data_IF_629911531474
#
_entry.id   IF_629911531474
#
_cell.length_a   1.000
_cell.length_b   1.000
_cell.length_c   1.000
_cell.angle_alpha   90.00
_cell.angle_beta   90.00
_cell.angle_gamma   90.00
#
_symmetry.space_group_name_H-M   'P 1'
#
loop_
_entity.id
_entity.type
_entity.pdbx_description
1 polymer ?
#
# COMPACT_ATOMS: atom_id res chain seq x y z
N UNK A 1 12.11 -11.16 7.38
CA UNK A 1 13.22 -10.35 7.64
C UNK A 1 13.40 -8.87 8.18
N UNK A 2 12.15 -8.48 8.78
CA UNK A 2 12.16 -7.24 9.74
C UNK A 2 11.82 -6.29 9.33
N UNK A 3 11.39 -5.88 7.74
CA UNK A 3 11.37 -4.91 7.39
C UNK A 3 9.63 -4.35 8.03
N UNK A 4 9.41 -3.24 8.45
CA UNK A 4 8.21 -2.55 8.53
C UNK A 4 7.29 -2.27 6.98
N UNK A 5 6.30 -2.70 7.55
CA UNK A 5 5.44 -2.38 5.86
C UNK A 5 3.97 -1.27 5.85
N UNK A 6 4.53 -0.09 4.93
CA UNK A 6 3.64 0.55 4.75
C UNK A 6 2.94 0.22 3.41
N UNK A 7 2.11 0.71 3.86
CA UNK A 7 1.02 -0.72 2.81
C UNK A 7 -0.88 0.26 2.55
N UNK A 8 -1.57 -0.35 1.66
CA UNK A 8 -3.05 -0.19 1.50
C UNK A 8 -3.63 -1.10 2.57
N UNK A 9 -4.53 -0.60 2.73
CA UNK A 9 -5.78 -1.10 3.71
C UNK A 9 -6.16 -2.52 2.59
N UNK A 10 -5.45 -3.57 2.33
CA UNK A 10 -5.87 -4.51 1.51
C UNK A 10 -5.21 -5.99 1.91
N UNK A 11 -5.93 -7.04 1.46
CA UNK A 11 -6.11 -8.08 1.77
C UNK A 11 -4.69 -8.18 2.52
N UNK A 12 -3.56 -8.90 1.97
CA UNK A 12 -2.24 -9.48 2.90
C UNK A 12 -1.94 -8.42 3.73
N UNK A 13 -1.97 -7.60 3.92
CA UNK A 13 -1.85 -6.14 4.52
C UNK A 13 -2.62 -6.15 5.60
N UNK A 14 -3.66 -6.32 5.89
CA UNK A 14 -4.99 -6.39 6.87
C UNK A 14 -4.67 -7.93 7.73
N UNK A 15 -4.14 -8.91 6.96
CA UNK A 15 -4.43 -9.99 7.45
C UNK A 15 -2.65 -9.83 8.73
N UNK A 16 -1.19 -9.53 7.41
CA UNK A 16 -0.39 -9.59 8.43
C UNK A 16 -0.45 -8.65 9.77
N UNK A 17 -1.49 -7.58 9.52
CA UNK A 17 -1.68 -6.22 10.58
C UNK A 17 -2.55 -6.88 11.84
N UNK A 18 -3.27 -8.02 11.92
CA UNK A 18 -4.13 -8.42 12.45
C UNK A 18 -3.65 -9.37 12.92
N UNK A 19 -2.15 -10.22 12.77
CA UNK A 19 -1.85 -11.17 13.17
C UNK A 19 -0.86 -10.33 14.30
N UNK A 20 0.20 -9.27 14.05
CA UNK A 20 1.38 -8.32 14.19
C UNK A 20 0.50 -7.16 14.63
N UNK A 21 -0.70 -7.24 15.25
CA UNK A 21 -0.95 -5.93 15.74
C UNK A 21 -0.95 -4.73 14.34
N UNK A 22 -1.65 -3.83 14.67
CA UNK A 22 -2.37 -3.05 13.73
C UNK A 22 -1.28 -1.41 13.84
N UNK A 23 -0.55 -1.55 15.49
CA UNK A 23 0.21 -0.01 15.41
C UNK A 23 1.44 -0.92 15.61
N UNK A 24 2.08 -1.77 14.82
CA UNK A 24 3.21 -2.52 14.12
C UNK A 24 3.07 -2.09 12.30
N UNK A 25 2.15 -1.50 12.26
CA UNK A 25 2.00 -1.34 10.18
C UNK A 25 1.90 -0.13 9.97
N UNK A 26 2.36 0.47 9.30
CA UNK A 26 1.75 2.16 8.59
C UNK A 26 0.54 2.16 7.14
N UNK A 27 -0.14 1.55 7.63
CA UNK A 27 -1.82 1.51 6.88
C UNK A 27 -2.19 2.63 6.42
N UNK A 28 -2.05 3.28 5.00
CA UNK A 28 -2.97 4.24 4.41
C UNK A 28 -3.95 3.81 3.30
N UNK A 29 -4.52 4.42 2.81
CA UNK A 29 -5.37 4.56 2.01
C UNK A 29 -7.12 4.02 2.06
N UNK A 30 -7.85 4.41 1.02
CA UNK A 30 -9.08 3.37 0.83
C UNK A 30 -9.24 2.45 1.59
N UNK A 31 -10.51 2.23 2.31
CA UNK A 31 -10.69 0.44 2.27
C UNK A 31 -11.37 0.07 0.60
N UNK A 32 -11.32 -1.05 0.78
CA UNK A 32 -11.85 -1.88 -0.36
C UNK A 32 -13.34 -1.43 -0.54
N UNK A 33 -14.08 -1.13 0.73
CA UNK A 33 -15.64 -0.71 0.55
C UNK A 33 -15.85 0.80 0.13
N UNK A 34 -14.65 1.56 0.75
CA UNK A 34 -14.68 2.81 0.38
C UNK A 34 -14.30 2.83 -1.27
N UNK A 35 -13.46 2.23 -1.37
CA UNK A 35 -13.02 2.22 -3.24
C UNK A 35 -14.64 2.01 -3.87
N UNK A 36 -15.14 0.95 -3.69
CA UNK A 36 -16.19 0.51 -4.00
C UNK A 36 -17.34 1.74 -4.44
N UNK A 37 -17.79 2.15 -2.76
CA UNK A 37 -18.75 2.72 -2.76
C UNK A 37 -18.49 4.29 -3.48
N UNK A 38 -17.08 4.79 -3.92
CA UNK A 38 -16.74 6.14 -4.35
C UNK A 38 -16.86 5.86 -6.25
N UNK A 39 -16.82 4.79 -6.38
CA UNK A 39 -16.61 4.75 -8.08
C UNK A 39 -17.49 5.78 -9.03
N UNK A 40 -18.56 5.62 -8.16
CA UNK A 40 -20.03 6.67 -9.01
C UNK A 40 -19.82 7.88 -8.61
N UNK A 41 -18.52 8.53 -8.31
CA UNK A 41 -18.83 9.54 -8.18
C UNK A 41 -17.45 10.41 -7.33
N UNK A 42 -16.46 9.83 -7.80
CA UNK A 42 -15.08 9.89 -7.62
C UNK A 42 -14.39 11.11 -8.61
N UNK A 43 -14.30 11.78 -8.15
CA UNK A 43 -13.32 12.78 -9.43
C UNK A 43 -11.97 13.31 -9.26
N UNK A 44 -10.87 12.70 -9.83
CA UNK A 44 -9.46 13.21 -9.46
C UNK A 44 -9.18 14.85 -9.26
N UNK A 45 -9.96 15.59 -9.93
CA UNK A 45 -9.66 17.14 -10.38
C UNK A 45 -10.05 17.68 -9.19
N UNK A 46 -10.94 17.36 -7.93
CA UNK A 46 -11.18 17.40 -6.83
C UNK A 46 -9.80 17.68 -5.92
N UNK A 47 -8.81 16.82 -5.75
CA UNK A 47 -7.47 16.34 -5.20
C UNK A 47 -6.49 18.03 -5.97
N UNK A 48 -6.76 18.17 -7.04
CA UNK A 48 -5.78 19.22 -7.43
C UNK A 48 -6.98 20.57 -7.88
N UNK A 49 -7.66 20.64 -7.37
CA UNK A 49 -8.48 21.81 -7.29
C UNK A 49 -8.52 22.43 -5.90
N UNK A 50 -8.46 21.31 -4.71
CA UNK A 50 -8.72 21.55 -3.53
C UNK A 50 -7.41 21.12 -2.25
N UNK A 51 -5.99 20.31 -3.09
CA UNK A 51 -5.09 20.04 -2.28
C UNK A 51 -3.99 21.00 -2.49
N UNK A 52 -3.62 22.02 -2.42
CA UNK A 52 -2.41 22.44 -2.58
C UNK A 52 -1.19 22.06 -2.78
N UNK A 53 -0.48 21.17 -2.16
CA UNK A 53 0.65 20.55 -2.17
C UNK A 53 0.79 19.36 -3.42
N UNK A 54 -0.96 18.94 -3.40
CA UNK A 54 -0.98 17.94 -4.66
C UNK A 54 -0.67 18.68 -6.50
N UNK A 55 -1.50 20.00 -6.00
CA UNK A 55 -1.70 20.19 -7.56
C UNK A 55 -0.02 21.48 -7.87
N UNK A 56 0.99 21.72 -6.74
CA UNK A 56 2.04 22.15 -6.75
C UNK A 56 2.79 20.68 -7.43
N UNK A 57 2.44 19.49 -6.84
CA UNK A 57 3.47 18.75 -7.40
C UNK A 57 3.43 18.10 -8.93
N UNK A 58 1.38 18.19 -8.82
CA UNK A 58 1.36 17.77 -10.24
C UNK A 58 1.64 18.71 -11.33
N UNK A 59 1.61 19.89 -10.97
CA UNK A 59 1.76 21.16 -11.84
C UNK A 59 3.23 21.18 -12.08
N UNK A 60 4.62 20.94 -11.39
CA UNK A 60 5.58 20.47 -11.57
C UNK A 60 6.27 19.42 -12.20
N UNK A 61 5.05 18.20 -12.16
CA UNK A 61 5.75 17.07 -13.12
C UNK A 61 5.40 17.40 -14.14
N UNK A 62 4.04 18.02 -14.55
CA UNK A 62 3.31 18.21 -15.85
C UNK A 62 4.03 19.10 -16.58
N UNK A 63 4.68 20.31 -16.28
CA UNK A 63 5.30 21.33 -16.67
C UNK A 63 6.58 21.26 -17.43
N UNK A 64 6.95 19.62 -17.43
CA UNK A 64 7.53 18.84 -18.39
C UNK A 64 9.50 19.43 -17.35
N UNK A 65 9.41 20.17 -16.36
CA UNK A 65 10.59 20.31 -15.44
C UNK A 65 11.53 19.22 -15.32
N UNK A 66 11.54 17.57 -15.10
CA UNK A 66 12.02 17.00 -15.32
C UNK A 66 12.31 15.89 -16.49
N UNK A 67 11.54 16.42 -17.78
CA UNK A 67 11.51 16.08 -18.92
C UNK A 67 12.09 16.76 -20.44
N UNK A 68 13.14 18.14 -19.94
CA UNK A 68 12.73 19.03 -20.64
C UNK A 68 13.43 18.62 -22.37
N UNK A 69 14.37 17.60 -22.32
CA UNK A 69 14.70 16.82 -23.67
C UNK A 69 13.97 16.14 -23.98
N UNK A 70 12.87 15.48 -23.32
CA UNK A 70 11.53 14.74 -23.82
C UNK A 70 9.82 14.90 -23.52
N UNK A 71 10.01 16.18 -24.82
CA UNK A 71 8.67 16.41 -24.90
C UNK A 71 7.40 15.84 -24.70
N UNK A 72 6.42 15.37 -24.31
CA UNK A 72 5.42 15.05 -24.37
C UNK A 72 5.43 13.50 -23.06
N UNK A 73 6.81 12.97 -22.54
CA UNK A 73 6.84 12.04 -21.61
C UNK A 73 5.65 12.11 -20.85
N UNK A 74 5.30 12.91 -20.06
CA UNK A 74 4.62 12.92 -18.74
C UNK A 74 2.89 13.00 -19.50
N UNK A 75 2.74 12.99 -20.73
CA UNK A 75 1.54 13.16 -20.95
C UNK A 75 0.10 12.07 -20.74
N UNK A 76 1.15 10.65 -20.88
CA UNK A 76 0.20 9.55 -20.48
C UNK A 76 -0.11 9.83 -18.84
N UNK A 77 0.77 10.30 -17.86
CA UNK A 77 0.67 9.94 -16.62
C UNK A 77 -0.42 11.04 -16.37
N UNK A 78 -0.51 12.14 -16.90
CA UNK A 78 -1.53 13.07 -16.54
C UNK A 78 -2.74 13.08 -17.42
N UNK A 79 -2.77 12.34 -18.38
CA UNK A 79 -4.15 11.54 -18.66
C UNK A 79 -4.39 10.66 -17.93
N UNK A 80 -4.11 9.51 -17.06
CA UNK A 80 -4.17 8.48 -16.39
C UNK A 80 -4.62 9.36 -14.73
N UNK A 81 -4.06 10.19 -14.52
CA UNK A 81 -4.44 10.92 -13.32
C UNK A 81 -5.49 12.11 -13.21
N UNK A 82 -5.82 12.54 -14.50
CA UNK A 82 -6.64 13.48 -14.87
C UNK A 82 -7.78 13.65 -15.68
N UNK A 83 -7.67 13.15 -16.83
CA UNK A 83 -8.57 13.03 -17.63
C UNK A 83 -9.30 11.33 -17.73
N UNK A 84 -9.00 10.47 -17.15
CA UNK A 84 -9.29 8.90 -17.45
C UNK A 84 -9.99 8.77 -16.04
N UNK A 85 -10.15 9.83 -14.99
CA UNK A 85 -10.55 9.78 -13.75
C UNK A 85 -10.03 9.08 -12.81
N UNK A 86 -8.78 8.72 -13.08
CA UNK A 86 -7.45 8.01 -11.90
C UNK A 86 -8.20 6.79 -11.43
N UNK A 87 -8.19 5.78 -12.36
CA UNK A 87 -8.88 4.32 -12.14
C UNK A 87 -8.53 3.45 -10.58
N UNK A 88 -7.43 4.14 -10.61
CA UNK A 88 -6.81 3.60 -8.90
C UNK A 88 -6.72 4.59 -8.03
N UNK A 89 -7.49 5.37 -7.97
CA UNK A 89 -7.73 6.55 -7.04
C UNK A 89 -5.92 6.79 -6.28
N UNK A 90 -5.27 7.02 -7.18
CA UNK A 90 -4.12 7.81 -6.72
C UNK A 90 -3.88 8.96 -6.00
N UNK A 91 -4.58 9.69 -6.42
CA UNK A 91 -4.88 11.37 -5.67
C UNK A 91 -5.72 11.08 -4.67
N UNK A 92 -6.56 9.99 -4.52
CA UNK A 92 -6.94 9.82 -3.32
C UNK A 92 -6.51 9.21 -2.06
N UNK A 93 -5.36 8.35 -2.35
CA UNK A 93 -4.96 8.16 -1.06
C UNK A 93 -3.45 8.92 -0.91
N UNK A 94 -3.14 9.66 -1.56
CA UNK A 94 -2.01 10.53 -1.64
C UNK A 94 -1.51 10.79 -0.27
N UNK A 95 -2.93 11.93 0.15
CA UNK A 95 -2.50 12.14 1.50
C UNK A 95 -2.63 11.56 2.76
N UNK A 96 -3.25 10.32 2.54
CA UNK A 96 -2.86 9.64 3.76
C UNK A 96 -1.89 8.67 3.26
N UNK A 97 -0.83 8.31 2.14
CA UNK A 97 -0.13 8.01 2.08
C UNK A 97 0.99 8.98 2.78
N UNK A 98 1.40 9.87 2.60
CA UNK A 98 2.23 11.00 2.95
C UNK A 98 1.98 11.02 4.66
N UNK A 99 1.13 10.69 5.20
CA UNK A 99 0.69 10.96 6.58
C UNK A 99 1.04 9.38 7.09
N UNK A 100 1.55 8.79 6.36
CA UNK A 100 1.87 7.16 7.22
C UNK A 100 3.37 7.06 6.76
N UNK A 101 4.00 7.86 5.36
CA UNK A 101 5.21 7.72 5.44
C UNK A 101 5.61 9.13 6.43
N UNK A 102 5.21 9.58 6.80
CA UNK A 102 5.76 10.89 7.95
C UNK A 102 6.22 10.14 9.48
N UNK A 103 4.82 9.58 9.52
CA UNK A 103 5.11 8.51 10.93
C UNK A 103 5.81 7.49 10.54
N UNK A 104 6.24 6.49 9.83
CA UNK A 104 7.45 5.69 9.30
C UNK A 104 8.94 6.66 9.31
N UNK A 105 8.81 7.64 9.15
CA UNK A 105 10.61 8.53 9.04
C UNK A 105 10.43 8.82 10.63
N UNK A 106 9.51 9.12 10.90
CA UNK A 106 9.31 9.59 12.39
C UNK A 106 10.01 8.48 12.99
N UNK A 107 9.53 7.49 13.36
CA UNK A 107 9.87 6.53 13.81
C UNK A 107 11.25 5.80 13.44
N UNK A 108 11.19 5.83 12.20
CA UNK A 108 13.25 5.73 11.77
C UNK A 108 14.14 5.77 12.99
N UNK A 109 13.83 7.59 13.29
CA UNK A 109 15.00 8.18 14.23
C UNK A 109 14.65 7.45 15.35
N UNK A 110 13.85 6.53 15.67
CA UNK A 110 13.55 5.95 17.38
C UNK A 110 14.12 4.53 16.82
N UNK A 111 14.77 4.47 16.94
CA UNK A 111 16.22 2.99 16.97
C UNK A 111 15.27 1.69 17.59
N UNK A 112 15.00 2.10 19.12
CA UNK A 112 14.56 0.84 20.13
C UNK A 112 12.76 0.94 19.47
N UNK A 113 12.22 1.84 19.53
CA UNK A 113 10.71 1.74 18.63
C UNK A 113 10.77 0.66 17.47
N UNK A 114 11.70 1.43 16.44
CA UNK A 114 12.06 0.05 15.18
C UNK A 114 11.99 -1.01 15.53
N UNK A 115 13.38 -0.80 16.15
CA UNK A 115 13.90 -2.62 16.31
C UNK A 115 12.74 -3.21 17.18
N UNK A 116 12.10 -2.88 18.02
CA UNK A 116 10.28 -3.63 18.50
C UNK A 116 9.99 -4.30 17.37
N UNK A 117 9.13 -3.30 16.59
CA UNK A 117 8.07 -3.50 15.82
C UNK A 117 8.59 -4.23 14.57
N UNK A 118 9.70 -4.18 14.39
CA UNK A 118 10.88 -5.45 13.60
C UNK A 118 10.63 -6.82 13.45
N UNK A 119 10.97 -7.04 15.16
CA UNK A 119 10.99 -8.54 15.98
C UNK A 119 9.60 -8.49 15.95
N UNK A 120 8.61 -7.95 16.47
CA UNK A 120 7.20 -8.62 16.23
C UNK A 120 6.44 -8.84 15.07
N UNK A 121 6.59 -8.03 14.04
CA UNK A 121 6.91 -8.53 12.41
C UNK A 121 6.92 -9.63 12.34
N UNK A 122 8.31 -10.05 12.50
CA UNK A 122 9.24 -11.30 12.52
C UNK A 122 8.24 -12.64 13.22
N UNK A 123 8.35 -12.22 14.85
CA UNK A 123 7.49 -13.27 15.72
C UNK A 123 6.10 -13.76 14.88
N UNK A 124 5.48 -13.10 14.40
CA UNK A 124 4.05 -12.93 13.89
C UNK A 124 4.38 -13.61 12.16
N UNK A 125 5.29 -13.21 11.45
CA UNK A 125 5.11 -14.01 10.58
C UNK A 125 5.03 -15.71 9.93
N UNK A 126 5.29 -16.45 10.67
CA UNK A 126 4.57 -18.00 11.12
C UNK A 126 3.43 -18.35 10.53
N UNK A 127 2.32 -17.31 10.71
CA UNK A 127 1.18 -17.52 9.42
C UNK A 127 1.11 -17.66 8.53
N UNK A 128 2.17 -17.11 7.57
CA UNK A 128 2.44 -16.51 6.74
C UNK A 128 2.72 -17.91 5.77
N UNK A 129 3.57 -18.99 6.51
CA UNK A 129 4.29 -19.83 5.66
C UNK A 129 3.80 -20.74 5.28
N UNK A 130 4.52 -21.03 4.20
CA UNK A 130 4.00 -22.32 2.53
C UNK A 130 3.38 -23.11 3.32
N UNK A 131 4.03 -23.86 4.44
CA UNK A 131 3.83 -24.80 4.65
C UNK A 131 2.68 -25.44 5.45
N UNK A 132 2.12 -24.28 6.20
CA UNK A 132 0.50 -24.27 6.99
C UNK A 132 -0.34 -24.19 5.63
N UNK A 133 0.00 -23.37 4.36
CA UNK A 133 -1.21 -23.51 3.24
C UNK A 133 -1.38 -24.65 2.59
N UNK A 134 0.02 -25.19 2.26
CA UNK A 134 0.27 -26.69 1.95
C UNK A 134 -0.08 -28.32 2.70
N UNK A 135 -0.51 -27.76 3.51
CA UNK A 135 -1.13 -28.21 4.95
C UNK A 135 -2.72 -28.42 4.88
N UNK A 136 -3.25 -27.40 4.47
CA UNK A 136 -4.59 -26.74 4.40
C UNK A 136 -4.88 -27.24 3.40
N UNK A 137 -4.47 -27.19 2.24
CA UNK A 137 -5.03 -27.66 0.96
C UNK A 137 -4.81 -29.42 0.75
N UNK A 138 -3.23 -29.94 1.30
CA UNK A 138 -3.48 -31.17 1.55
C UNK A 138 -4.68 -32.07 2.40
N UNK A 139 -5.61 -31.01 3.27
CA UNK A 139 -6.11 -31.83 4.29
C UNK A 139 -7.74 -31.70 4.13
N UNK A 140 -8.12 -30.23 3.03
CA UNK A 140 -9.13 -29.82 3.07
C UNK A 140 -9.83 -29.73 1.52
N UNK A 141 -8.85 -29.94 0.57
CA UNK A 141 -8.71 -30.08 -0.98
C UNK A 141 -8.47 -31.57 -1.72
N UNK A 142 -7.19 -31.33 -1.20
CA UNK A 142 -6.75 -33.10 -1.66
C UNK A 142 -7.05 -34.16 -1.10
N UNK A 143 -7.14 -34.15 0.06
CA UNK A 143 -7.63 -35.01 1.09
C UNK A 143 -6.41 -36.14 0.51
N UNK A 144 -5.02 -35.76 1.23
CA UNK A 144 -3.73 -36.63 1.13
C UNK A 144 -3.23 -36.68 2.07
N UNK A 145 -2.21 -37.63 2.55
CA UNK A 145 -1.57 -37.97 3.82
C UNK A 145 0.32 -37.51 3.27
N UNK A 146 1.04 -37.06 4.64
CA UNK A 146 3.09 -37.61 4.47
C UNK A 146 2.69 -39.02 4.02
N UNK A 147 3.65 -39.51 3.12
CA UNK A 147 4.29 -40.30 2.52
C UNK A 147 5.86 -40.59 2.89
N UNK A 148 6.20 -41.10 3.85
CA UNK A 148 7.56 -41.00 4.51
C UNK A 148 8.94 -41.63 3.63
N UNK A 149 9.48 -42.03 2.71
CA UNK A 149 10.33 -42.19 2.44
C UNK A 149 11.16 -43.59 3.41
N UNK A 150 11.37 -44.89 3.49
CA UNK A 150 11.56 -45.51 3.68
C UNK A 150 12.78 -45.74 3.52
#
# INVERSE_FOLDING_TARGET
NGALTIGTRDGATIEMAREAGEENFFLFGLTAEQVAGSRGWYNPHWHYDNQPEVRAALDLIFSEYFSVNEPGLVAPLRDTLLTRGDHYMHLADLVSYLEADAKLCGLYADQDGWARRAILNVASSGRFSSDRTIAEYAADIWHVKPCPVS
#
